data_IF_587913683573
#
_entry.id   IF_587913683573
#
_cell.length_a   1.000
_cell.length_b   1.000
_cell.length_c   1.000
_cell.angle_alpha   90.00
_cell.angle_beta   90.00
_cell.angle_gamma   90.00
#
_symmetry.space_group_name_H-M   'P 1'
#
loop_
_entity.id
_entity.type
_entity.pdbx_description
1 polymer ?
#
# COMPACT_ATOMS: atom_id res chain seq x y z
N UNK A 1 -33.61 38.48 35.37
CA UNK A 1 -35.03 38.20 34.02
C UNK A 1 -34.73 36.67 32.96
N UNK A 2 -35.82 35.42 34.03
CA UNK A 2 -36.28 34.87 33.03
C UNK A 2 -36.01 33.88 32.10
N UNK A 3 -36.30 32.51 32.32
CA UNK A 3 -36.78 31.83 32.93
C UNK A 3 -36.56 30.50 32.43
N UNK A 4 -36.61 29.27 33.43
CA UNK A 4 -36.49 27.60 33.97
C UNK A 4 -37.21 26.95 32.78
N UNK A 5 -37.08 25.89 32.26
CA UNK A 5 -37.68 24.50 32.36
C UNK A 5 -37.23 23.25 32.45
N UNK A 6 -37.50 22.68 33.75
CA UNK A 6 -37.01 21.24 34.38
C UNK A 6 -38.27 20.29 33.82
N UNK A 7 -37.72 19.13 33.16
CA UNK A 7 -38.88 17.75 33.11
C UNK A 7 -37.80 17.07 33.45
N UNK A 8 -37.76 16.40 35.03
CA UNK A 8 -37.59 14.70 35.21
C UNK A 8 -39.08 14.10 34.54
N UNK A 9 -38.70 12.98 34.49
CA UNK A 9 -39.37 11.84 34.45
C UNK A 9 -39.17 10.27 34.53
N UNK A 10 -39.14 9.78 35.36
CA UNK A 10 -38.87 9.00 35.31
C UNK A 10 -39.60 7.55 35.75
N UNK A 11 -39.94 6.70 35.49
CA UNK A 11 -40.60 5.29 35.44
C UNK A 11 -40.08 4.01 34.90
N UNK A 12 -39.30 3.22 36.21
CA UNK A 12 -39.20 2.01 35.61
C UNK A 12 -40.39 0.35 36.42
N UNK A 13 -40.59 -0.08 35.14
CA UNK A 13 -41.60 -1.24 35.69
C UNK A 13 -41.25 -2.52 35.17
N UNK A 14 -41.28 -3.71 35.55
CA UNK A 14 -41.00 -4.71 36.86
C UNK A 14 -41.88 -5.64 36.73
N UNK A 15 -41.07 -7.05 37.23
CA UNK A 15 -41.43 -7.84 37.61
C UNK A 15 -42.30 -9.12 36.95
N UNK A 16 -42.12 -10.53 36.27
CA UNK A 16 -42.40 -11.23 36.71
C UNK A 16 -41.35 -12.44 36.77
N UNK A 17 -40.78 -12.93 37.90
CA UNK A 17 -40.22 -13.92 37.82
C UNK A 17 -41.34 -15.23 38.56
N UNK A 18 -41.35 -16.46 37.80
CA UNK A 18 -41.34 -17.70 38.18
C UNK A 18 -40.31 -18.64 38.40
N UNK A 19 -39.50 -18.57 39.64
CA UNK A 19 -38.93 -19.46 40.54
C UNK A 19 -39.46 -20.63 41.11
N UNK A 20 -39.39 -21.85 40.50
CA UNK A 20 -39.65 -22.89 41.80
C UNK A 20 -38.32 -24.10 42.05
N UNK A 21 -37.99 -23.35 43.22
CA UNK A 21 -36.42 -24.47 43.69
C UNK A 21 -37.54 -25.08 44.56
N UNK A 22 -36.94 -26.60 44.09
CA UNK A 22 -36.32 -27.44 45.15
C UNK A 22 -37.14 -28.31 45.76
N UNK A 23 -36.95 -29.70 45.84
CA UNK A 23 -36.35 -29.97 47.14
C UNK A 23 -35.52 -31.96 46.89
N UNK A 24 -35.04 -32.04 47.41
CA UNK A 24 -34.09 -33.57 47.36
C UNK A 24 -34.55 -34.65 48.12
N UNK A 25 -33.74 -35.46 47.69
CA UNK A 25 -32.84 -36.41 48.31
C UNK A 25 -32.08 -37.93 47.15
N UNK A 26 -31.02 -38.00 47.55
CA UNK A 26 -30.42 -39.54 47.70
C UNK A 26 -30.36 -40.54 47.00
N UNK A 27 -28.97 -41.07 46.83
CA UNK A 27 -28.75 -42.39 46.27
C UNK A 27 -27.64 -42.68 44.87
N UNK A 28 -26.56 -42.05 44.84
CA UNK A 28 -25.83 -43.24 44.82
C UNK A 28 -26.00 -44.76 43.37
N UNK A 29 -25.72 -45.06 42.42
CA UNK A 29 -25.10 -46.19 42.00
C UNK A 29 -24.16 -45.63 41.07
N UNK A 30 -23.06 -45.82 40.75
CA UNK A 30 -22.17 -45.79 39.97
C UNK A 30 -22.25 -46.67 38.64
N UNK A 31 -21.92 -46.11 37.58
CA UNK A 31 -21.67 -46.38 35.85
C UNK A 31 -21.36 -46.37 35.37
N UNK A 32 -19.92 -46.44 34.82
CA UNK A 32 -19.04 -46.85 34.01
C UNK A 32 -19.01 -45.55 32.64
N UNK A 33 -17.47 -45.39 32.54
CA UNK A 33 -17.25 -44.21 31.43
C UNK A 33 -17.61 -44.70 29.89
N UNK A 34 -18.03 -43.82 29.58
CA UNK A 34 -17.73 -43.72 27.64
C UNK A 34 -17.23 -42.43 27.09
N UNK A 35 -15.84 -42.02 26.90
CA UNK A 35 -15.15 -40.93 26.59
C UNK A 35 -15.54 -41.27 24.85
N UNK A 36 -16.61 -40.32 24.65
CA UNK A 36 -16.87 -39.88 23.33
C UNK A 36 -15.65 -39.06 23.04
N UNK A 37 -14.66 -39.04 22.25
CA UNK A 37 -13.98 -38.72 21.83
C UNK A 37 -13.77 -38.09 20.91
N UNK A 38 -14.46 -36.91 20.62
CA UNK A 38 -14.92 -35.74 19.46
C UNK A 38 -13.41 -36.26 18.78
N UNK A 39 -13.25 -35.43 17.34
CA UNK A 39 -12.20 -35.34 16.68
C UNK A 39 -12.14 -34.55 16.73
N UNK A 40 -10.73 -33.57 17.23
CA UNK A 40 -10.24 -32.39 17.57
C UNK A 40 -10.19 -31.95 16.01
N UNK A 41 -11.05 -31.09 15.13
CA UNK A 41 -10.77 -30.90 14.12
C UNK A 41 -9.75 -29.83 14.06
N UNK A 42 -8.40 -30.18 13.53
CA UNK A 42 -7.35 -29.35 13.36
C UNK A 42 -8.07 -28.35 12.20
N UNK A 43 -8.30 -27.47 12.96
CA UNK A 43 -7.98 -25.98 12.31
C UNK A 43 -6.37 -25.83 11.71
N UNK A 44 -6.13 -26.23 10.87
CA UNK A 44 -4.46 -25.35 10.20
C UNK A 44 -5.49 -24.33 9.36
N UNK A 45 -4.68 -23.65 10.18
CA UNK A 45 -4.88 -21.69 9.75
C UNK A 45 -4.51 -22.12 8.37
N UNK A 46 -4.95 -21.73 7.53
CA UNK A 46 -5.20 -21.81 6.19
C UNK A 46 -4.03 -20.71 5.80
N UNK A 47 -2.98 -20.89 6.02
CA UNK A 47 -1.73 -19.51 5.31
C UNK A 47 -2.39 -18.36 4.13
N UNK A 48 -2.65 -17.24 4.88
CA UNK A 48 -3.41 -16.37 3.55
C UNK A 48 -2.90 -16.42 2.62
N UNK A 49 -3.94 -16.93 1.62
CA UNK A 49 -3.05 -17.07 0.17
C UNK A 49 -2.42 -15.97 -0.50
N UNK A 50 -1.45 -15.84 -0.54
CA UNK A 50 -0.41 -14.83 -1.37
C UNK A 50 -1.08 -14.08 -2.54
N UNK A 51 -1.44 -12.89 -2.63
CA UNK A 51 -2.05 -12.48 -4.49
C UNK A 51 -0.44 -12.13 -4.64
N UNK A 52 -0.18 -12.90 -6.08
CA UNK A 52 0.74 -12.34 -6.95
C UNK A 52 0.28 -12.40 -8.34
N UNK A 53 0.35 -11.57 -8.23
CA UNK A 53 0.16 -10.99 -10.28
C UNK A 53 1.09 -10.61 -11.15
N UNK A 54 0.81 -10.65 -12.54
CA UNK A 54 1.71 -10.71 -14.00
C UNK A 54 0.50 -9.68 -14.82
N UNK A 55 1.71 -9.15 -15.56
CA UNK A 55 0.60 -8.28 -16.56
C UNK A 55 1.38 -8.46 -17.81
N UNK A 56 0.60 -8.28 -18.77
CA UNK A 56 0.64 -8.02 -20.15
C UNK A 56 0.24 -7.01 -20.95
N UNK A 57 1.25 -6.33 -21.87
CA UNK A 57 1.15 -4.90 -22.83
C UNK A 57 -0.06 -5.20 -24.10
N UNK A 58 -0.85 -4.81 -24.11
CA UNK A 58 -1.57 -4.47 -25.69
C UNK A 58 -0.82 -3.44 -26.10
N UNK A 59 0.10 -3.34 -27.25
CA UNK A 59 0.56 -2.09 -27.43
C UNK A 59 -0.13 -1.87 -29.40
N UNK A 60 -0.05 -0.42 -29.29
CA UNK A 60 -0.39 -0.04 -30.72
C UNK A 60 0.88 -0.06 -31.45
N UNK A 61 1.23 -0.72 -32.08
CA UNK A 61 2.79 -0.73 -33.03
C UNK A 61 2.83 0.04 -33.78
N UNK A 62 1.83 1.08 -34.26
CA UNK A 62 2.09 1.99 -35.60
C UNK A 62 2.32 3.35 -34.74
N UNK A 63 1.88 3.38 -33.32
CA UNK A 63 1.89 4.18 -32.28
C UNK A 63 3.09 4.49 -31.50
N UNK A 64 3.44 3.14 -31.44
CA UNK A 64 4.33 3.28 -30.20
C UNK A 64 3.87 3.48 -28.82
N UNK A 65 2.81 2.82 -28.77
CA UNK A 65 2.02 3.20 -27.63
C UNK A 65 1.86 2.04 -26.92
N UNK A 66 1.38 1.87 -25.54
CA UNK A 66 0.39 0.92 -24.88
C UNK A 66 -0.85 1.50 -24.31
N UNK A 67 -1.79 0.64 -25.12
CA UNK A 67 -3.33 0.96 -25.12
C UNK A 67 -3.48 0.42 -24.01
N UNK A 68 -3.64 -0.82 -23.10
CA UNK A 68 -4.03 -1.15 -22.18
C UNK A 68 -3.36 -2.26 -21.69
N UNK A 69 -3.01 -2.48 -20.76
CA UNK A 69 -2.68 -3.70 -19.62
C UNK A 69 -3.43 -4.89 -19.34
N UNK A 70 -3.30 -5.97 -19.65
CA UNK A 70 -4.12 -7.35 -19.14
C UNK A 70 -3.52 -7.49 -17.87
N UNK A 71 -4.12 -7.60 -16.83
CA UNK A 71 -3.82 -8.09 -15.36
C UNK A 71 -4.05 -9.65 -15.14
N UNK A 72 -3.27 -10.73 -14.55
CA UNK A 72 -3.73 -11.92 -14.34
C UNK A 72 -3.50 -12.00 -12.97
N UNK A 73 -3.71 -12.69 -12.07
CA UNK A 73 -2.87 -13.89 -10.77
C UNK A 73 -2.21 -14.62 -11.49
N UNK A 74 -0.83 -14.63 -10.70
CA UNK A 74 0.07 -15.28 -11.34
C UNK A 74 0.14 -16.81 -11.10
N UNK A 75 0.19 -17.48 -12.19
CA UNK A 75 0.08 -18.84 -12.62
C UNK A 75 -1.44 -19.20 -12.84
N UNK A 76 -2.54 -17.86 -13.72
CA UNK A 76 -3.71 -18.30 -13.68
C UNK A 76 -3.39 -17.97 -15.32
N UNK A 77 -4.51 -18.24 -16.18
CA UNK A 77 -4.87 -17.79 -17.33
C UNK A 77 -5.91 -17.07 -16.89
N UNK A 78 -6.31 -16.28 -15.83
CA UNK A 78 -7.85 -15.92 -15.84
C UNK A 78 -7.63 -14.66 -16.16
N UNK A 79 -8.36 -13.42 -16.93
CA UNK A 79 -7.81 -12.13 -16.69
C UNK A 79 -8.78 -11.78 -15.14
N UNK A 80 -7.89 -11.02 -14.83
CA UNK A 80 -8.33 -10.52 -13.35
C UNK A 80 -8.88 -9.10 -13.88
N UNK A 81 -8.17 -8.14 -14.50
CA UNK A 81 -9.01 -6.98 -14.74
C UNK A 81 -8.20 -6.51 -16.02
N UNK A 82 -8.39 -5.54 -17.10
CA UNK A 82 -8.33 -4.78 -18.12
C UNK A 82 -7.84 -3.32 -17.88
N UNK A 83 -6.90 -2.44 -17.97
CA UNK A 83 -6.92 -1.34 -17.39
C UNK A 83 -6.86 -0.71 -18.93
N UNK A 84 -7.95 -0.19 -19.71
CA UNK A 84 -7.79 0.69 -20.93
C UNK A 84 -7.44 1.91 -20.86
N UNK A 85 -7.64 2.82 -22.92
CA UNK A 85 -7.50 3.88 -22.59
C UNK A 85 -6.36 4.76 -22.24
N UNK A 86 -4.82 3.66 -22.21
CA UNK A 86 -3.90 4.41 -21.95
C UNK A 86 -3.32 4.84 -23.02
N UNK A 87 -2.09 6.04 -23.18
CA UNK A 87 -1.38 6.16 -24.26
C UNK A 87 0.04 6.15 -23.37
N UNK A 88 0.76 5.44 -22.71
CA UNK A 88 1.86 4.91 -22.33
C UNK A 88 2.37 4.83 -23.16
N UNK A 89 4.16 5.62 -22.94
CA UNK A 89 5.15 5.19 -24.27
C UNK A 89 5.56 3.42 -24.51
N UNK A 90 5.73 2.97 -25.51
CA UNK A 90 6.81 1.71 -25.50
C UNK A 90 7.61 1.35 -27.01
N UNK A 91 8.28 0.72 -26.68
CA UNK A 91 9.73 0.83 -27.36
C UNK A 91 10.13 -0.49 -27.98
N UNK A 92 10.13 -1.15 -28.87
CA UNK A 92 10.63 -2.51 -28.82
C UNK A 92 12.15 -2.70 -28.37
N UNK A 93 12.38 -3.76 -27.50
CA UNK A 93 13.44 -4.30 -27.40
C UNK A 93 14.07 -3.58 -25.78
N UNK A 94 12.77 -2.42 -25.49
CA UNK A 94 13.00 -1.45 -24.34
C UNK A 94 12.96 -2.36 -23.19
N UNK A 95 13.80 -3.16 -21.82
CA UNK A 95 13.08 -3.59 -20.88
C UNK A 95 12.08 -2.97 -20.06
N UNK A 96 12.16 -0.74 -19.86
CA UNK A 96 11.38 -0.44 -19.18
C UNK A 96 10.22 -0.85 -19.59
N UNK A 97 10.00 -1.18 -20.79
CA UNK A 97 8.64 -1.24 -21.78
C UNK A 97 7.99 -2.44 -22.05
N UNK A 98 8.97 -3.36 -21.77
CA UNK A 98 8.29 -4.84 -21.66
C UNK A 98 7.04 -5.36 -21.10
N UNK A 99 6.94 -5.30 -19.49
CA UNK A 99 6.32 -5.73 -18.69
C UNK A 99 5.97 -4.32 -17.60
N UNK A 100 4.49 -4.25 -16.65
CA UNK A 100 4.20 -3.72 -15.82
C UNK A 100 5.45 -4.35 -14.33
N UNK A 101 5.61 -3.28 -13.86
CA UNK A 101 6.08 -4.00 -12.76
C UNK A 101 4.99 -4.12 -11.07
N UNK A 102 5.42 -5.28 -10.52
CA UNK A 102 4.36 -5.77 -9.62
C UNK A 102 5.07 -5.57 -8.04
N UNK A 103 4.82 -4.60 -7.13
CA UNK A 103 5.55 -4.47 -6.13
C UNK A 103 4.59 -4.03 -5.01
N UNK A 104 4.68 -4.10 -3.55
CA UNK A 104 3.63 -3.67 -2.55
C UNK A 104 4.32 -1.94 -2.87
N UNK A 105 3.26 -1.31 -2.45
CA UNK A 105 4.26 0.50 -2.88
C UNK A 105 3.21 1.27 -1.33
N UNK A 106 1.82 0.61 -0.90
CA UNK A 106 1.59 1.29 -0.19
C UNK A 106 1.97 0.59 0.97
N UNK A 107 2.21 -0.90 1.43
CA UNK A 107 2.89 -1.31 2.42
C UNK A 107 2.01 -2.08 3.09
N UNK A 108 0.61 -2.88 2.29
CA UNK A 108 -0.57 -2.88 2.94
C UNK A 108 -0.44 -4.83 2.44
N UNK A 109 0.96 -5.01 2.08
CA UNK A 109 1.14 -6.66 2.00
C UNK A 109 0.33 -7.32 0.49
N UNK A 110 -0.57 -6.21 -0.40
CA UNK A 110 -0.99 -6.65 -1.88
C UNK A 110 -0.08 -5.94 -2.93
N UNK A 111 0.56 -6.85 -3.68
CA UNK A 111 1.30 -5.77 -4.66
C UNK A 111 0.16 -5.21 -5.38
N UNK A 112 0.94 -4.00 -5.62
CA UNK A 112 0.34 -2.94 -6.86
C UNK A 112 1.23 -2.84 -8.15
N UNK A 113 0.88 -1.77 -8.92
CA UNK A 113 1.05 -2.06 -10.12
C UNK A 113 1.94 -0.42 -10.54
N UNK A 114 3.15 -0.31 -11.25
CA UNK A 114 4.17 0.57 -11.72
C UNK A 114 4.10 0.36 -13.53
N UNK A 115 3.79 1.11 -14.41
CA UNK A 115 4.52 1.06 -15.85
C UNK A 115 5.35 2.54 -15.93
N UNK A 116 6.47 2.75 -16.67
CA UNK A 116 6.87 3.47 -16.96
C UNK A 116 5.90 4.77 -17.98
N UNK A 117 5.51 5.82 -17.46
CA UNK A 117 5.41 7.05 -18.07
C UNK A 117 5.41 7.75 -18.98
N UNK A 118 6.80 8.20 -18.76
CA UNK A 118 7.79 9.44 -19.07
C UNK A 118 8.86 9.10 -19.25
N UNK A 119 10.25 9.14 -20.13
CA UNK A 119 11.52 8.51 -19.84
C UNK A 119 12.25 10.10 -21.26
N UNK A 120 13.03 10.71 -19.62
CA UNK A 120 14.32 11.37 -20.30
C UNK A 120 15.53 10.53 -20.76
N UNK A 121 16.64 10.86 -20.75
CA UNK A 121 18.13 10.72 -21.05
C UNK A 121 18.74 10.16 -20.03
N UNK A 122 18.11 10.36 -18.74
CA UNK A 122 18.63 10.42 -17.23
C UNK A 122 17.54 9.60 -16.45
N UNK A 123 16.23 9.53 -16.39
CA UNK A 123 15.12 9.51 -15.30
C UNK A 123 14.08 9.06 -16.08
N UNK A 124 13.01 8.02 -15.42
CA UNK A 124 12.33 7.21 -15.79
C UNK A 124 11.20 7.62 -15.19
N UNK A 125 9.95 7.94 -15.41
CA UNK A 125 8.87 8.35 -14.14
C UNK A 125 7.53 7.25 -14.60
N UNK A 126 7.09 7.08 -13.47
CA UNK A 126 6.16 5.63 -14.02
C UNK A 126 4.78 6.32 -12.97
N UNK A 127 4.05 5.75 -14.04
CA UNK A 127 2.30 6.05 -14.08
C UNK A 127 2.07 4.78 -12.94
N UNK A 128 1.12 4.53 -11.73
CA UNK A 128 0.60 4.11 -10.49
C UNK A 128 -0.72 3.86 -10.72
N UNK A 129 -1.10 2.16 -10.17
CA UNK A 129 -1.96 1.76 -9.69
C UNK A 129 -2.12 1.40 -8.64
N UNK A 130 -2.70 1.84 -7.46
CA UNK A 130 -2.93 1.00 -6.20
C UNK A 130 -3.99 0.16 -6.23
N UNK A 131 -3.85 -1.03 -5.68
CA UNK A 131 -4.55 -2.52 -4.99
C UNK A 131 -5.48 -1.92 -4.58
N UNK A 132 -7.14 -1.35 -4.82
CA UNK A 132 -7.88 -1.47 -3.92
C UNK A 132 -9.03 -3.04 -3.48
N UNK A 133 -7.91 -3.22 -2.37
CA UNK A 133 -8.88 -4.63 -1.80
C UNK A 133 -10.51 -4.69 -1.59
N UNK A 134 -10.79 -3.60 -1.04
CA UNK A 134 -12.56 -3.22 -1.04
C UNK A 134 -12.83 -3.58 -2.78
N UNK A 135 -12.74 -2.90 -3.44
CA UNK A 135 -13.05 -3.16 -4.59
C UNK A 135 -12.71 -4.43 -5.71
N UNK A 136 -11.61 -5.22 -5.30
CA UNK A 136 -11.01 -5.90 -5.69
C UNK A 136 -10.24 -5.68 -7.30
N UNK A 137 -9.61 -3.91 -7.10
CA UNK A 137 -9.49 -3.59 -8.30
C UNK A 137 -8.33 -2.80 -7.82
N UNK A 138 -6.93 -2.39 -9.16
CA UNK A 138 -6.65 -1.42 -9.24
C UNK A 138 -6.71 -0.09 -9.72
N UNK A 139 -6.55 0.55 -8.88
CA UNK A 139 -7.08 2.17 -8.94
C UNK A 139 -5.47 2.91 -9.19
N UNK A 140 -5.80 4.13 -10.44
CA UNK A 140 -4.76 5.01 -10.60
C UNK A 140 -4.39 5.53 -10.08
N UNK A 141 -3.47 5.95 -9.31
CA UNK A 141 -2.58 6.83 -8.14
C UNK A 141 -2.11 8.23 -9.34
N UNK A 142 -2.72 9.31 -9.09
CA UNK A 142 -1.64 10.52 -10.11
C UNK A 142 -1.27 11.43 -9.11
N UNK A 143 -1.39 11.49 -7.53
CA UNK A 143 -0.47 11.90 -6.68
C UNK A 143 1.24 11.30 -6.25
N UNK A 144 1.53 10.05 -6.93
CA UNK A 144 2.54 9.47 -7.51
C UNK A 144 3.02 10.14 -7.77
N UNK A 145 4.57 11.22 -8.45
CA UNK A 145 5.16 11.11 -9.64
C UNK A 145 6.83 11.03 -9.25
N UNK A 146 7.08 9.61 -8.89
CA UNK A 146 8.55 9.08 -9.11
C UNK A 146 9.35 8.87 -10.00
N UNK A 147 11.14 9.47 -9.91
CA UNK A 147 11.34 8.76 -11.12
C UNK A 147 12.54 7.59 -10.26
N UNK A 148 12.58 6.47 -11.19
CA UNK A 148 13.76 5.82 -10.86
C UNK A 148 13.28 4.85 -9.40
N UNK A 149 12.32 4.89 -8.91
CA UNK A 149 11.59 4.11 -7.70
C UNK A 149 12.36 3.10 -6.96
N UNK A 150 12.44 2.79 -5.98
CA UNK A 150 13.43 1.87 -4.96
C UNK A 150 11.83 1.34 -3.92
N UNK A 151 11.85 0.43 -3.70
CA UNK A 151 10.96 0.29 -2.71
C UNK A 151 11.58 -0.35 -1.63
N UNK A 152 11.94 -0.12 -0.09
CA UNK A 152 12.22 -1.02 1.02
C UNK A 152 11.18 -0.83 1.89
N UNK A 153 10.59 -2.18 1.64
CA UNK A 153 9.81 -2.91 2.51
C UNK A 153 10.19 -3.24 4.16
N UNK A 154 11.47 -3.05 4.38
CA UNK A 154 11.50 -3.13 5.86
C UNK A 154 11.30 -1.84 6.42
N UNK A 155 11.75 -1.05 5.69
CA UNK A 155 11.55 0.77 6.38
C UNK A 155 10.39 0.90 6.06
N UNK A 156 9.52 0.72 5.49
CA UNK A 156 8.14 1.12 4.66
C UNK A 156 8.44 2.41 3.54
N UNK A 157 9.25 2.43 2.78
CA UNK A 157 9.65 3.50 2.27
C UNK A 157 9.99 3.43 1.09
N UNK A 158 9.88 4.71 -0.14
CA UNK A 158 10.03 5.04 -1.14
C UNK A 158 10.69 5.55 -2.02
N UNK A 159 11.90 5.26 -1.89
CA UNK A 159 13.56 5.99 -2.52
C UNK A 159 13.13 6.43 -4.12
N UNK A 160 12.67 7.71 -4.44
CA UNK A 160 12.80 8.38 -5.77
C UNK A 160 14.36 9.23 -6.12
N UNK A 161 14.71 8.65 -7.50
CA UNK A 161 16.32 9.15 -7.72
C UNK A 161 15.73 10.13 -8.91
N UNK A 162 16.18 11.04 -9.06
CA UNK A 162 16.48 12.46 -10.08
C UNK A 162 17.84 12.60 -10.61
N UNK A 163 18.10 13.24 -11.56
CA UNK A 163 19.23 13.81 -11.95
C UNK A 163 18.74 14.84 -12.35
N UNK A 164 18.63 16.02 -12.28
CA UNK A 164 18.70 17.67 -12.83
C UNK A 164 19.85 17.94 -13.90
N UNK A 165 21.01 17.87 -13.83
CA UNK A 165 22.07 17.98 -14.34
C UNK A 165 23.25 17.24 -14.50
N UNK A 166 24.44 17.31 -15.22
CA UNK A 166 25.48 16.40 -14.81
C UNK A 166 26.40 16.44 -13.52
N UNK A 167 25.80 17.57 -12.71
CA UNK A 167 26.35 17.48 -10.83
C UNK A 167 25.25 17.92 -10.39
N UNK A 168 23.77 17.89 -10.78
CA UNK A 168 23.18 18.07 -9.61
C UNK A 168 21.78 16.90 -9.45
N UNK A 169 21.62 16.31 -8.54
CA UNK A 169 20.69 14.85 -8.27
C UNK A 169 19.50 15.34 -6.94
N UNK A 170 19.10 14.90 -6.76
CA UNK A 170 17.49 14.91 -6.21
C UNK A 170 16.97 13.20 -5.64
N UNK A 171 17.35 12.93 -4.42
CA UNK A 171 16.79 11.99 -3.62
C UNK A 171 15.42 12.35 -2.81
N UNK A 172 14.66 11.47 -2.96
CA UNK A 172 13.40 12.05 -2.08
C UNK A 172 13.02 10.34 -1.63
N UNK A 173 12.60 10.55 -0.23
CA UNK A 173 11.86 9.69 0.44
C UNK A 173 10.65 9.60 0.98
N UNK A 174 9.94 8.67 0.15
CA UNK A 174 8.46 8.63 0.61
C UNK A 174 7.94 7.90 1.80
N UNK A 175 7.20 7.37 2.72
CA UNK A 175 6.13 7.12 2.91
C UNK A 175 5.13 6.31 3.15
N UNK A 176 4.30 5.71 3.94
CA UNK A 176 2.55 6.08 3.58
C UNK A 176 1.84 6.05 5.15
N UNK A 177 0.90 7.60 4.71
CA UNK A 177 0.22 7.82 6.53
C UNK A 177 -1.10 7.71 5.60
N UNK A 178 -2.11 6.92 6.69
CA UNK A 178 -3.42 7.34 6.52
C UNK A 178 -3.89 6.65 4.83
N UNK A 179 -3.23 5.94 4.26
CA UNK A 179 -3.41 5.34 2.81
C UNK A 179 -2.37 5.89 1.96
N UNK A 180 -2.23 7.41 2.15
CA UNK A 180 -1.63 8.43 1.46
C UNK A 180 0.10 8.57 1.31
N UNK A 181 0.35 8.48 0.38
CA UNK A 181 1.80 8.47 0.14
C UNK A 181 2.58 10.21 0.61
N UNK A 182 3.46 10.52 1.51
CA UNK A 182 3.33 11.52 2.22
C UNK A 182 5.80 11.55 1.85
N UNK A 183 6.01 12.98 1.40
CA UNK A 183 7.64 12.77 0.84
C UNK A 183 7.74 12.98 2.56
N UNK A 184 8.79 11.86 3.04
CA UNK A 184 9.32 12.37 4.59
C UNK A 184 10.73 13.26 4.28
N UNK A 185 11.73 12.76 3.26
CA UNK A 185 12.74 13.68 3.45
C UNK A 185 13.00 13.65 1.45
N UNK A 186 13.89 15.10 1.29
CA UNK A 186 14.22 15.53 -0.10
C UNK A 186 15.77 15.40 0.82
N UNK A 187 16.90 15.04 0.00
CA UNK A 187 18.12 15.80 -0.50
C UNK A 187 18.39 16.43 -1.63
N UNK A 188 18.72 17.23 -1.52
CA UNK A 188 19.46 17.75 -3.08
C UNK A 188 21.37 17.82 -3.15
N UNK A 189 21.24 16.89 -4.03
CA UNK A 189 23.39 17.35 -3.84
C UNK A 189 23.77 17.64 -5.04
N UNK A 190 24.27 19.15 -4.71
CA UNK A 190 25.13 19.70 -6.19
C UNK A 190 27.06 19.71 -6.14
N UNK A 191 27.52 18.81 -7.02
CA UNK A 191 28.57 18.56 -7.43
C UNK A 191 29.47 19.60 -7.56
N UNK A 192 30.56 20.28 -6.79
CA UNK A 192 31.45 20.81 -7.33
C UNK A 192 32.61 20.39 -7.52
N UNK A 193 32.66 19.30 -7.68
CA UNK A 193 33.88 18.30 -8.04
C UNK A 193 33.78 16.95 -7.96
N UNK A 194 34.71 16.03 -8.55
CA UNK A 194 34.27 14.53 -8.39
C UNK A 194 34.24 14.12 -6.57
N UNK A 195 34.76 14.71 -5.74
CA UNK A 195 34.46 14.44 -4.46
C UNK A 195 33.94 15.28 -3.30
N UNK A 196 33.40 15.91 -3.90
CA UNK A 196 32.84 17.55 -3.43
C UNK A 196 31.18 18.01 -4.24
N UNK A 197 30.79 17.84 -2.87
CA UNK A 197 28.86 18.76 -3.21
C UNK A 197 28.34 19.63 -2.21
N UNK A 198 27.43 20.43 -2.37
CA UNK A 198 27.01 20.64 -1.33
C UNK A 198 25.56 19.69 -1.17
N UNK A 199 25.29 19.39 0.12
CA UNK A 199 24.11 18.32 0.09
C UNK A 199 23.26 19.03 1.12
N UNK A 200 22.00 19.55 0.54
CA UNK A 200 20.55 20.11 1.70
C UNK A 200 19.51 19.07 1.40
N UNK A 201 19.27 18.96 2.76
CA UNK A 201 18.36 17.61 3.32
C UNK A 201 17.26 18.92 3.77
N UNK A 202 16.30 18.44 3.53
CA UNK A 202 14.94 18.83 3.87
C UNK A 202 14.35 17.79 4.43
N UNK A 203 13.37 17.95 5.93
CA UNK A 203 12.64 17.12 6.04
C UNK A 203 11.15 17.56 6.38
N UNK A 204 10.10 16.29 6.56
CA UNK A 204 8.85 16.49 7.06
C UNK A 204 8.59 17.47 8.48
N UNK A 205 7.85 18.07 8.77
CA UNK A 205 7.43 18.49 10.17
C UNK A 205 5.95 17.75 10.17
N UNK A 206 5.69 17.68 11.77
CA UNK A 206 3.80 17.80 11.88
C UNK A 206 3.26 18.58 11.20
N UNK A 207 3.46 19.81 11.24
CA UNK A 207 2.67 20.69 10.18
C UNK A 207 2.56 19.82 8.66
N UNK A 208 2.84 18.78 7.97
CA UNK A 208 3.30 18.59 7.15
C UNK A 208 4.40 19.05 6.14
N UNK A 209 4.73 20.59 6.55
CA UNK A 209 5.68 21.52 5.69
C UNK A 209 6.99 20.86 5.48
N UNK A 210 7.73 21.01 4.29
CA UNK A 210 8.83 20.93 4.41
C UNK A 210 10.23 21.38 5.05
N UNK A 211 11.11 21.13 5.85
CA UNK A 211 12.10 22.15 6.50
C UNK A 211 13.53 21.51 6.29
N UNK A 212 13.99 22.36 6.06
CA UNK A 212 15.51 22.17 5.99
C UNK A 212 16.06 21.97 7.59
N UNK A 213 16.65 20.90 7.18
CA UNK A 213 17.68 20.49 8.99
C UNK A 213 19.12 20.39 8.26
N UNK A 214 19.99 20.67 7.20
CA UNK A 214 21.16 20.45 7.07
C UNK A 214 21.30 21.04 5.38
N UNK A 215 22.73 21.75 5.53
CA UNK A 215 22.91 22.54 4.57
C UNK A 215 24.85 22.76 4.88
N UNK A 216 25.64 21.55 4.03
CA UNK A 216 26.70 21.29 4.11
C UNK A 216 27.33 20.88 2.86
N UNK A 217 29.02 21.46 2.82
CA UNK A 217 29.63 20.82 1.70
C UNK A 217 30.31 19.54 2.56
N UNK A 218 30.02 18.83 1.46
CA UNK A 218 30.64 17.22 1.85
C UNK A 218 31.86 16.84 1.05
N UNK A 219 32.69 16.29 1.35
CA UNK A 219 34.08 16.01 0.87
C UNK A 219 33.79 14.26 1.14
N UNK A 220 34.46 13.63 -0.32
CA UNK A 220 34.31 12.43 -0.17
C UNK A 220 35.95 11.56 0.33
#
# INVERSE_FOLDING_TARGET
MTTRISFCLWIPLLFLLMTCNTETKEANVTEIKEVVEQPEKNMEEEKPEKLEFEGKNIINTDQEIITAIEIRKKGTTEIFQIIKGLELPYQDGNPFFEQPTFEDLNFDGIPDMRMPEAMGNVNVYYAYWIYNSKNQQFERNTEMNLSLPTVDPQKQEIKSSERGSAATYTETIYGVQDGKFIKKSIENRTYSSESTYQSVVQERQEDGSMKEIRNEEVTE
#
